data_IF_225917418915
#
_entry.id   IF_225917418915
#
_cell.length_a   1.000
_cell.length_b   1.000
_cell.length_c   1.000
_cell.angle_alpha   90.00
_cell.angle_beta   90.00
_cell.angle_gamma   90.00
#
_symmetry.space_group_name_H-M   'P 1'
#
loop_
_entity.id
_entity.type
_entity.pdbx_description
1 polymer ?
#
# COMPACT_ATOMS: atom_id res chain seq x y z
N UNK A 1 -8.18 0.55 -25.48
CA UNK A 1 -8.58 1.69 -24.39
C UNK A 1 -8.81 0.87 -23.61
N UNK A 2 -10.17 -0.24 -23.24
CA UNK A 2 -10.50 -0.84 -22.49
C UNK A 2 -9.46 -1.25 -21.43
N UNK A 3 -8.24 -1.66 -22.02
CA UNK A 3 -7.19 -2.50 -21.50
C UNK A 3 -6.42 -1.68 -20.14
N UNK A 4 -6.38 0.09 -21.12
CA UNK A 4 -5.88 0.52 -20.18
C UNK A 4 -6.80 1.35 -19.11
N UNK A 5 -8.16 1.46 -19.30
CA UNK A 5 -8.84 2.50 -18.25
C UNK A 5 -9.15 1.59 -17.18
N UNK A 6 -8.51 0.03 -17.31
CA UNK A 6 -9.01 -1.36 -16.71
C UNK A 6 -7.66 -1.13 -15.83
N UNK A 7 -6.74 -0.98 -16.41
CA UNK A 7 -5.22 -0.77 -15.73
C UNK A 7 -4.98 0.04 -14.79
N UNK A 8 -5.86 1.61 -15.26
CA UNK A 8 -5.84 2.62 -14.32
C UNK A 8 -6.34 2.50 -13.05
N UNK A 9 -7.97 1.77 -13.42
CA UNK A 9 -8.84 2.14 -12.11
C UNK A 9 -8.04 0.53 -11.06
N UNK A 10 -7.31 -0.70 -11.81
CA UNK A 10 -7.05 -1.57 -10.75
C UNK A 10 -5.58 -1.05 -9.37
N UNK A 11 -4.86 0.23 -10.70
CA UNK A 11 -3.32 0.37 -9.81
C UNK A 11 -4.21 1.13 -8.49
N UNK A 12 -4.95 2.20 -8.81
CA UNK A 12 -6.49 3.08 -7.58
C UNK A 12 -6.63 1.89 -6.72
N UNK A 13 -7.47 1.10 -7.03
CA UNK A 13 -8.16 0.19 -6.37
C UNK A 13 -7.08 -0.34 -5.39
N UNK A 14 -6.16 -0.98 -5.97
CA UNK A 14 -5.04 -1.49 -5.07
C UNK A 14 -4.18 -0.95 -4.37
N UNK A 15 -3.70 0.57 -4.80
CA UNK A 15 -3.65 1.27 -3.77
C UNK A 15 -4.00 1.83 -2.53
N UNK A 16 -5.93 1.78 -2.76
CA UNK A 16 -6.69 2.20 -1.61
C UNK A 16 -7.23 0.89 -0.73
N UNK A 17 -6.54 -0.19 -1.47
CA UNK A 17 -6.76 -1.70 -0.74
C UNK A 17 -5.22 -1.69 0.76
N UNK A 18 -4.18 -1.48 -0.24
CA UNK A 18 -3.45 -1.27 0.89
C UNK A 18 -3.22 -0.60 1.73
N UNK A 19 -3.94 0.87 1.73
CA UNK A 19 -3.89 2.14 2.74
C UNK A 19 -4.36 1.05 3.71
N UNK A 20 -5.74 0.65 3.94
CA UNK A 20 -6.75 -0.54 4.67
C UNK A 20 -5.64 -1.65 5.37
N UNK A 21 -4.89 -2.10 4.57
CA UNK A 21 -4.21 -3.14 5.07
C UNK A 21 -3.25 -2.34 6.06
N UNK A 22 -2.76 -1.26 5.35
CA UNK A 22 -1.56 -0.62 6.15
C UNK A 22 -2.00 -0.03 7.64
N UNK A 23 -2.97 0.60 7.43
CA UNK A 23 -3.54 0.64 8.66
C UNK A 23 -4.29 -0.40 9.72
N UNK A 24 -5.04 -1.68 9.50
CA UNK A 24 -4.54 -3.23 9.87
C UNK A 24 -3.60 -3.17 10.67
N UNK A 25 -2.38 -3.10 9.90
CA UNK A 25 -0.84 -3.95 10.31
C UNK A 25 -0.13 -2.81 11.76
N UNK A 26 -0.31 -1.52 11.31
CA UNK A 26 -0.07 -0.48 12.22
C UNK A 26 -0.74 -0.80 13.57
N UNK A 27 -1.88 -0.81 13.64
CA UNK A 27 -3.17 -1.74 14.64
C UNK A 27 -2.69 -2.38 15.47
N UNK A 28 -2.32 -3.94 14.50
CA UNK A 28 -1.83 -4.72 15.07
C UNK A 28 -0.39 -4.78 16.11
N UNK A 29 0.67 -3.75 15.16
CA UNK A 29 1.67 -3.79 15.51
C UNK A 29 1.84 -3.00 16.71
N UNK A 30 0.85 -1.80 17.33
CA UNK A 30 0.56 -1.31 18.64
C UNK A 30 0.19 -2.25 19.49
N UNK A 31 -0.85 -2.87 19.04
CA UNK A 31 -1.58 -4.13 20.14
C UNK A 31 -0.05 -5.33 20.53
N UNK A 32 0.74 -5.40 19.85
CA UNK A 32 1.86 -6.24 19.92
C UNK A 32 2.82 -5.65 20.73
N UNK A 33 3.19 -4.04 20.67
CA UNK A 33 3.99 -3.51 21.27
C UNK A 33 3.40 -3.26 22.92
N UNK A 34 2.14 -3.20 22.86
CA UNK A 34 1.37 -2.95 24.57
C UNK A 34 1.38 -4.29 25.09
N UNK A 35 1.59 -5.52 24.57
CA UNK A 35 1.52 -6.55 24.74
C UNK A 35 3.12 -7.38 25.14
N UNK A 36 4.14 -6.22 24.78
CA UNK A 36 5.75 -6.72 25.15
C UNK A 36 6.30 -7.01 23.82
N UNK A 37 5.47 -7.50 22.73
CA UNK A 37 5.84 -8.43 22.05
C UNK A 37 6.54 -7.40 20.76
N UNK A 38 7.75 -6.81 20.96
CA UNK A 38 8.81 -5.34 20.93
C UNK A 38 9.25 -6.32 19.09
N UNK A 39 9.67 -6.87 19.10
CA UNK A 39 10.37 -7.75 17.29
C UNK A 39 9.00 -8.20 16.38
N UNK A 40 8.14 -8.36 17.24
CA UNK A 40 6.77 -8.78 16.23
C UNK A 40 6.17 -7.39 16.17
N UNK A 41 5.81 -6.36 17.10
CA UNK A 41 5.75 -4.78 16.69
C UNK A 41 6.67 -4.33 15.91
N UNK A 42 8.00 -4.45 15.04
CA UNK A 42 8.70 -3.91 15.34
C UNK A 42 8.61 -4.25 13.45
N UNK A 43 8.39 -5.67 13.24
CA UNK A 43 8.42 -6.67 11.79
C UNK A 43 6.92 -5.70 11.60
N UNK A 44 5.89 -5.57 12.25
CA UNK A 44 4.48 -5.22 11.42
C UNK A 44 4.49 -3.50 11.58
N UNK A 45 5.31 -2.88 12.04
CA UNK A 45 5.68 -1.46 11.52
C UNK A 45 6.29 -1.09 10.39
N UNK A 46 7.11 -2.56 10.27
CA UNK A 46 7.99 -2.38 8.62
C UNK A 46 7.32 -2.78 7.70
N UNK A 47 6.36 -4.12 7.77
CA UNK A 47 5.02 -4.03 6.80
C UNK A 47 4.32 -2.98 6.63
N UNK A 48 3.85 -2.44 7.80
CA UNK A 48 2.78 -1.30 7.23
C UNK A 48 3.67 -0.19 6.52
N UNK A 49 4.88 0.50 6.73
CA UNK A 49 5.96 1.20 5.86
C UNK A 49 5.75 0.52 4.80
N UNK A 50 6.34 -0.27 4.23
CA UNK A 50 6.48 -1.16 3.07
C UNK A 50 5.30 -1.08 2.07
N UNK A 51 3.95 -1.76 2.39
CA UNK A 51 2.81 -1.59 2.26
C UNK A 51 2.25 0.31 1.15
N UNK A 52 3.13 1.36 1.96
CA UNK A 52 2.55 2.62 1.81
C UNK A 52 3.75 2.72 0.97
N UNK A 53 4.85 2.37 0.92
CA UNK A 53 6.04 2.30 -0.48
C UNK A 53 4.94 1.54 -1.36
N UNK A 54 4.86 0.36 -1.47
CA UNK A 54 4.20 0.04 -3.04
C UNK A 54 2.93 0.93 -3.28
N UNK A 55 2.16 2.03 -3.01
CA UNK A 55 1.14 3.10 -3.03
C UNK A 55 2.10 4.06 -3.68
N UNK A 56 3.48 4.16 -3.25
CA UNK A 56 4.23 5.02 -4.32
C UNK A 56 3.93 4.87 -5.82
N UNK A 57 4.55 3.31 -5.90
CA UNK A 57 4.81 3.09 -6.90
C UNK A 57 3.33 2.81 -7.97
N UNK A 58 2.72 2.35 -7.52
CA UNK A 58 1.08 2.07 -7.77
C UNK A 58 0.62 3.92 -8.44
N UNK A 59 1.39 4.95 -7.74
CA UNK A 59 1.30 6.04 -8.40
C UNK A 59 2.13 6.65 -9.45
N UNK A 60 2.95 5.91 -9.21
CA UNK A 60 4.50 6.20 -9.89
C UNK A 60 3.54 5.40 -11.66
N UNK A 61 3.34 4.31 -11.30
CA UNK A 61 2.77 3.71 -12.47
C UNK A 61 1.74 4.00 -12.64
N UNK A 62 0.76 4.98 -12.33
CA UNK A 62 -0.60 5.49 -13.14
C UNK A 62 -0.16 6.69 -13.43
N UNK A 63 1.31 7.55 -13.34
CA UNK A 63 1.32 8.37 -13.88
C UNK A 63 1.87 7.88 -15.40
N UNK A 64 2.93 7.12 -15.26
CA UNK A 64 3.67 7.19 -16.82
C UNK A 64 2.35 6.13 -17.73
N UNK A 65 1.17 5.79 -16.92
CA UNK A 65 0.39 5.15 -18.02
C UNK A 65 -0.30 6.19 -18.50
N UNK A 66 -0.39 7.29 -17.80
CA UNK A 66 -0.63 8.83 -18.49
C UNK A 66 0.12 9.07 -19.37
N UNK A 67 0.99 9.67 -19.15
CA UNK A 67 1.91 9.88 -20.10
C UNK A 67 2.24 8.82 -21.54
N UNK A 68 2.36 7.69 -21.45
CA UNK A 68 1.64 7.14 -22.69
C UNK A 68 0.74 6.76 -23.68
N UNK A 69 0.13 7.45 -23.25
CA UNK A 69 -1.50 7.64 -24.15
C UNK A 69 -1.67 8.87 -24.62
N UNK A 70 -0.53 10.05 -24.32
CA UNK A 70 -0.67 11.33 -24.89
C UNK A 70 -0.02 10.80 -26.05
#
# INVERSE_FOLDING_TARGET
MESREKLEKLLEHWGHHNEEHAESYLKWAEEAEAAGLKETARILKEVYQQTLNINTLFEQAKRELKKEGQ
#
